data_IF_792341304702
#
_entry.id   IF_792341304702
#
_cell.length_a   1.000
_cell.length_b   1.000
_cell.length_c   1.000
_cell.angle_alpha   90.00
_cell.angle_beta   90.00
_cell.angle_gamma   90.00
#
_symmetry.space_group_name_H-M   'P 1'
#
loop_
_entity.id
_entity.type
_entity.pdbx_description
1 polymer ?
#
# COMPACT_ATOMS: atom_id res chain seq x y z
N UNK A 1 -15.98 -17.82 18.30
CA UNK A 1 -14.92 -18.26 17.62
C UNK A 1 -14.29 -16.81 17.32
N UNK A 2 -12.97 -16.37 17.83
CA UNK A 2 -13.30 -14.92 17.12
C UNK A 2 -12.39 -15.15 15.91
N UNK A 3 -12.74 -14.36 14.67
CA UNK A 3 -13.10 -14.30 13.49
C UNK A 3 -11.21 -14.13 13.09
N UNK A 4 -10.70 -15.04 12.24
CA UNK A 4 -9.47 -14.42 12.04
C UNK A 4 -9.36 -13.20 11.14
N UNK A 5 -9.18 -11.91 11.47
CA UNK A 5 -9.33 -11.06 10.66
C UNK A 5 -7.78 -10.62 10.19
N UNK A 6 -8.22 -10.07 8.68
CA UNK A 6 -7.12 -9.98 8.02
C UNK A 6 -6.66 -8.30 8.14
N UNK A 7 -5.36 -7.59 9.17
CA UNK A 7 -5.77 -6.36 9.02
C UNK A 7 -4.58 -6.07 7.77
N UNK A 8 -4.98 -5.00 7.22
CA UNK A 8 -3.89 -4.51 5.97
C UNK A 8 -3.82 -3.29 6.51
N UNK A 9 -2.60 -2.49 6.40
CA UNK A 9 -2.40 -1.15 6.30
C UNK A 9 -1.87 -1.01 4.98
N UNK A 10 -2.07 0.58 4.74
CA UNK A 10 -1.56 0.71 3.43
C UNK A 10 -1.32 2.54 3.51
N UNK A 11 -0.48 2.85 2.28
CA UNK A 11 0.41 4.13 2.50
C UNK A 11 1.02 4.41 0.84
N UNK A 12 0.57 5.56 0.68
CA UNK A 12 0.91 6.08 -0.91
C UNK A 12 1.43 7.39 -1.30
N UNK A 13 2.51 7.54 -1.71
CA UNK A 13 3.34 8.62 -1.75
C UNK A 13 3.74 9.37 -3.23
N UNK A 14 4.05 10.62 -3.23
CA UNK A 14 4.73 10.91 -4.69
C UNK A 14 5.19 12.45 -4.30
N UNK A 15 7.00 12.18 -5.11
CA UNK A 15 7.59 13.57 -5.12
C UNK A 15 7.22 14.49 -6.35
N UNK A 16 6.15 14.70 -5.99
CA UNK A 16 5.89 15.70 -7.12
C UNK A 16 3.94 15.63 -7.19
N UNK A 17 3.27 16.43 -8.07
CA UNK A 17 1.73 16.33 -8.67
C UNK A 17 1.72 16.53 -10.68
N UNK A 18 2.15 15.79 -10.90
CA UNK A 18 2.56 14.46 -11.31
C UNK A 18 4.09 14.40 -10.89
N UNK A 19 5.03 13.37 -10.20
CA UNK A 19 6.30 12.98 -10.33
C UNK A 19 6.51 11.11 -9.57
N UNK A 20 7.56 11.34 -9.27
CA UNK A 20 8.04 9.85 -9.05
C UNK A 20 7.53 9.60 -7.59
N UNK A 21 6.73 8.34 -7.37
CA UNK A 21 5.97 8.14 -6.07
C UNK A 21 5.80 6.13 -5.89
N UNK A 22 5.57 5.74 -5.29
CA UNK A 22 5.33 4.78 -4.89
C UNK A 22 4.60 4.35 -3.92
N UNK A 23 3.64 2.85 -3.70
CA UNK A 23 3.24 2.66 -2.48
C UNK A 23 3.58 1.78 -1.75
N UNK A 24 2.82 1.25 -0.35
CA UNK A 24 3.31 0.51 0.35
C UNK A 24 2.10 -0.18 1.05
N UNK A 25 2.40 -1.59 1.26
CA UNK A 25 1.43 -2.29 2.19
C UNK A 25 2.11 -3.01 3.14
N UNK A 26 1.42 -3.21 4.78
CA UNK A 26 1.47 -4.73 4.94
C UNK A 26 0.37 -4.72 5.76
N UNK A 27 0.70 -6.32 5.69
CA UNK A 27 -0.63 -7.46 5.62
C UNK A 27 -0.30 -8.33 7.05
N UNK A 28 -1.19 -8.39 8.08
CA UNK A 28 -1.22 -9.06 9.08
C UNK A 28 -2.61 -10.41 8.96
N UNK A 29 -1.89 -11.55 9.40
CA UNK A 29 -2.77 -12.21 9.57
C UNK A 29 -2.45 -13.55 10.74
N UNK A 30 -2.95 -13.61 11.93
CA UNK A 30 -2.20 -14.18 13.11
C UNK A 30 -1.08 -13.73 13.69
N UNK A 31 -0.44 -14.89 13.05
CA UNK A 31 1.57 -14.36 13.45
C UNK A 31 2.21 -14.38 12.33
N UNK A 32 1.50 -14.23 10.55
CA UNK A 32 1.90 -13.97 9.30
C UNK A 32 1.78 -12.62 9.44
N UNK A 33 2.98 -11.80 8.74
CA UNK A 33 3.12 -11.09 8.21
C UNK A 33 3.58 -10.80 6.17
N UNK A 34 2.76 -9.60 6.12
CA UNK A 34 3.79 -9.81 4.51
C UNK A 34 3.91 -8.30 4.20
N UNK A 35 4.29 -7.75 3.63
CA UNK A 35 4.78 -6.41 2.67
C UNK A 35 4.46 -6.47 1.24
N UNK A 36 4.07 -5.32 0.64
CA UNK A 36 4.24 -5.20 -0.72
C UNK A 36 4.74 -3.53 -0.80
N UNK A 37 5.41 -3.34 -1.83
CA UNK A 37 5.72 -2.26 -2.22
C UNK A 37 6.07 -2.33 -3.81
N UNK A 38 5.57 -0.84 -4.68
CA UNK A 38 6.31 -1.07 -5.99
C UNK A 38 6.70 0.63 -6.22
N UNK A 39 6.91 0.76 -7.16
CA UNK A 39 7.74 2.66 -7.34
C UNK A 39 7.37 2.87 -8.87
N UNK A 40 6.84 4.06 -9.22
CA UNK A 40 6.98 4.74 -10.27
C UNK A 40 7.32 5.93 -10.83
N UNK A 41 7.72 5.44 -11.81
CA UNK A 41 8.73 6.82 -12.63
C UNK A 41 7.59 8.29 -12.77
N UNK A 42 6.54 8.20 -12.83
CA UNK A 42 5.49 9.26 -12.94
C UNK A 42 4.19 9.14 -12.74
N UNK A 43 3.54 9.29 -11.41
CA UNK A 43 2.22 9.44 -10.46
C UNK A 43 2.23 10.47 -9.82
N UNK A 44 0.98 10.38 -9.01
CA UNK A 44 0.24 11.45 -8.34
C UNK A 44 0.44 10.88 -6.78
N UNK A 45 0.52 11.39 -5.39
CA UNK A 45 -0.15 10.80 -4.57
C UNK A 45 -1.13 10.04 -4.22
N UNK A 46 -2.58 11.13 -4.74
CA UNK A 46 -3.95 9.98 -5.18
C UNK A 46 -3.60 8.75 -5.42
N UNK A 47 -3.12 7.98 -6.84
CA UNK A 47 -3.04 7.21 -7.69
C UNK A 47 -2.34 6.43 -6.72
N UNK A 48 -1.61 6.69 -5.83
CA UNK A 48 -0.39 5.71 -4.99
C UNK A 48 -1.11 5.27 -3.91
N UNK A 49 -2.09 6.16 -3.31
CA UNK A 49 -2.83 5.88 -1.70
C UNK A 49 -3.72 5.03 -2.26
N UNK A 50 -4.36 5.21 -3.74
CA UNK A 50 -5.27 4.06 -4.07
C UNK A 50 -4.66 2.61 -4.22
N UNK A 51 -3.90 3.15 -5.14
CA UNK A 51 -3.05 1.57 -5.63
C UNK A 51 -2.56 0.80 -4.39
N UNK A 52 -2.23 1.28 -3.00
CA UNK A 52 -1.56 0.62 -1.82
C UNK A 52 -3.06 -0.13 -1.87
N UNK A 53 -4.15 0.53 -1.72
CA UNK A 53 -5.89 -0.39 -1.34
C UNK A 53 -5.70 -1.34 -2.30
N UNK A 54 -5.62 -1.38 -3.87
CA UNK A 54 -5.92 -2.31 -4.95
C UNK A 54 -5.28 -3.41 -4.61
N UNK A 55 -4.09 -3.35 -4.12
CA UNK A 55 -2.73 -4.38 -4.44
C UNK A 55 -2.92 -5.12 -3.01
N UNK A 56 -3.13 -4.53 -1.68
CA UNK A 56 -3.27 -5.03 -0.78
C UNK A 56 -4.33 -5.72 -0.37
#
# INVERSE_FOLDING_TARGET
MQKDEVKIYTDGAASGNPGPGGYGVVMLYGSHRKELSEGFKQTTNNRMELMAVIKG
#
